data_IF_921967273353
#
_entry.id   IF_921967273353
#
_cell.length_a   1.000
_cell.length_b   1.000
_cell.length_c   1.000
_cell.angle_alpha   90.00
_cell.angle_beta   90.00
_cell.angle_gamma   90.00
#
_symmetry.space_group_name_H-M   'P 1'
#
loop_
_entity.id
_entity.type
_entity.pdbx_description
1 polymer ?
#
# COMPACT_ATOMS: atom_id res chain seq x y z
N UNK A 1 7.77 15.33 4.10
CA UNK A 1 7.77 14.54 2.65
C UNK A 1 7.04 13.63 2.11
N UNK A 2 6.80 13.54 1.37
CA UNK A 2 5.96 12.27 0.76
C UNK A 2 6.32 11.02 0.95
N UNK A 3 5.74 10.08 1.74
CA UNK A 3 5.86 9.08 2.42
C UNK A 3 5.45 7.67 1.98
N UNK A 4 4.52 8.07 1.32
CA UNK A 4 3.64 6.75 0.46
C UNK A 4 2.51 7.07 -1.04
N UNK A 5 2.54 6.17 -1.62
CA UNK A 5 1.35 6.52 -2.77
C UNK A 5 0.58 5.39 -3.08
N UNK A 6 -0.31 5.71 -3.22
CA UNK A 6 -1.55 4.76 -3.47
C UNK A 6 -2.75 5.10 -4.32
N UNK A 7 -2.97 4.76 -5.38
CA UNK A 7 -3.82 4.60 -6.64
C UNK A 7 -5.04 3.16 -6.72
N UNK A 8 -5.95 4.16 -6.88
CA UNK A 8 -7.38 2.92 -6.33
C UNK A 8 -8.39 3.67 -7.70
N UNK A 9 -9.25 2.92 -7.86
CA UNK A 9 -10.35 2.84 -8.47
C UNK A 9 -11.34 2.98 -7.67
N UNK A 10 -12.61 4.40 -7.99
CA UNK A 10 -13.13 4.98 -7.12
C UNK A 10 -14.32 3.68 -6.66
N UNK A 11 -14.20 2.12 -6.87
CA UNK A 11 -15.07 1.35 -6.45
C UNK A 11 -14.29 0.78 -5.47
N UNK A 12 -12.61 1.22 -5.11
CA UNK A 12 -12.03 0.47 -3.56
C UNK A 12 -11.13 -0.18 -4.62
N UNK A 13 -11.36 -0.70 -5.60
CA UNK A 13 -10.02 -1.39 -6.33
C UNK A 13 -8.56 -0.69 -6.01
N UNK A 14 -8.01 -1.30 -5.88
CA UNK A 14 -6.14 -0.87 -5.91
C UNK A 14 -5.81 -1.58 -7.08
N UNK A 15 -5.23 -0.33 -7.85
CA UNK A 15 -4.49 -0.10 -9.12
C UNK A 15 -2.55 -0.15 -9.00
N UNK A 16 -2.62 0.17 -8.35
CA UNK A 16 -0.91 0.57 -8.16
C UNK A 16 -0.53 1.32 -6.62
N UNK A 17 0.83 0.83 -5.98
CA UNK A 17 1.03 1.40 -4.80
C UNK A 17 2.59 1.32 -4.59
N UNK A 18 3.28 2.27 -4.07
CA UNK A 18 4.38 2.39 -3.46
C UNK A 18 4.96 1.32 -2.87
N UNK A 19 6.09 0.89 -3.28
CA UNK A 19 6.51 0.13 -2.25
C UNK A 19 7.20 0.63 -1.64
N UNK A 20 7.12 0.60 0.00
CA UNK A 20 7.67 1.40 1.40
C UNK A 20 8.51 0.43 1.87
N UNK A 21 9.39 0.75 2.16
CA UNK A 21 10.76 -0.09 3.72
C UNK A 21 9.75 -0.44 4.88
N UNK A 22 10.30 -1.80 5.53
CA UNK A 22 9.82 -2.17 6.43
C UNK A 22 9.53 -1.59 7.75
N UNK A 23 10.26 -0.56 7.82
CA UNK A 23 10.48 0.55 9.22
C UNK A 23 8.93 1.63 8.74
N UNK A 24 9.21 2.35 7.55
CA UNK A 24 8.25 3.01 6.90
C UNK A 24 6.46 1.94 7.13
N UNK A 25 6.61 1.04 6.44
CA UNK A 25 5.06 0.28 6.63
C UNK A 25 4.58 -0.27 8.08
N UNK A 26 5.05 0.12 8.83
CA UNK A 26 5.20 0.05 10.50
C UNK A 26 4.61 1.26 10.74
N UNK A 27 5.13 2.52 10.35
CA UNK A 27 4.91 3.58 11.09
C UNK A 27 3.78 4.32 10.53
N UNK A 28 3.45 4.00 9.05
CA UNK A 28 2.50 4.43 8.19
C UNK A 28 1.44 3.68 8.41
N UNK A 29 1.47 1.90 9.18
CA UNK A 29 0.18 1.55 9.28
C UNK A 29 -1.14 1.79 9.33
N UNK A 30 -1.26 2.95 10.28
CA UNK A 30 -2.31 3.56 10.86
C UNK A 30 -3.08 4.16 9.72
N UNK A 31 -2.11 5.07 9.08
CA UNK A 31 -2.54 6.14 8.11
C UNK A 31 -2.81 5.42 6.90
N UNK A 32 -2.34 4.21 6.41
CA UNK A 32 -2.93 3.43 5.23
C UNK A 32 -3.77 2.97 5.69
N UNK A 33 -4.46 2.54 6.87
CA UNK A 33 -5.53 2.24 7.52
C UNK A 33 -6.53 2.94 6.99
N UNK A 34 -6.09 4.34 7.09
CA UNK A 34 -7.18 5.11 6.94
C UNK A 34 -7.68 5.85 5.51
N UNK A 35 -6.45 5.88 4.88
CA UNK A 35 -5.90 5.71 3.15
C UNK A 35 -7.42 4.48 2.52
N UNK A 36 -7.67 3.43 3.20
CA UNK A 36 -8.31 2.68 2.35
C UNK A 36 -9.78 2.45 3.11
N UNK A 37 -9.85 3.25 3.77
CA UNK A 37 -10.99 3.79 4.90
C UNK A 37 -11.49 5.00 3.77
N UNK A 38 -10.82 5.83 3.05
CA UNK A 38 -11.51 6.87 1.97
C UNK A 38 -11.19 6.37 1.15
N UNK A 39 -10.51 5.24 0.47
CA UNK A 39 -11.07 4.69 -1.33
C UNK A 39 -12.39 4.00 -0.92
N UNK A 40 -12.91 3.60 0.21
CA UNK A 40 -14.12 3.51 0.43
C UNK A 40 -15.43 3.95 0.63
N UNK A 41 -15.00 5.08 0.74
CA UNK A 41 -15.97 6.32 1.05
C UNK A 41 -16.24 7.17 -0.17
N UNK A 42 -14.85 7.32 -1.20
CA UNK A 42 -14.88 7.81 -2.26
C UNK A 42 -15.96 7.67 -3.38
N UNK A 43 -17.08 8.34 -3.92
CA UNK A 43 -17.53 8.80 -4.93
C UNK A 43 -17.85 9.12 -6.14
N UNK A 44 -18.21 9.68 -7.21
CA UNK A 44 -18.36 10.21 -8.46
C UNK A 44 -18.94 11.52 -7.76
N UNK A 45 -19.21 11.35 -6.55
CA UNK A 45 -19.99 12.93 -5.93
C UNK A 45 -19.18 13.55 -4.99
N UNK A 46 -18.16 12.70 -5.02
CA UNK A 46 -17.13 13.29 -3.97
C UNK A 46 -16.29 14.68 -4.65
N UNK A 47 -15.72 15.60 -4.28
CA UNK A 47 -14.66 16.41 -4.17
C UNK A 47 -13.61 16.04 -4.96
N UNK A 48 -13.29 16.43 -6.35
CA UNK A 48 -12.12 15.94 -6.92
C UNK A 48 -10.86 16.22 -6.41
N UNK A 49 -10.48 17.05 -5.42
CA UNK A 49 -9.57 17.54 -4.82
C UNK A 49 -9.49 17.57 -3.31
N UNK A 50 -9.12 16.67 -2.08
CA UNK A 50 -9.40 17.51 -0.95
C UNK A 50 -8.13 17.11 -0.33
N UNK A 51 -7.65 17.77 0.97
CA UNK A 51 -6.36 17.51 1.66
C UNK A 51 -6.92 17.10 3.17
N UNK A 52 -6.74 15.73 3.99
CA UNK A 52 -7.54 14.84 5.11
C UNK A 52 -6.15 15.32 6.09
N UNK A 53 -6.50 15.66 6.89
CA UNK A 53 -5.12 15.33 7.77
C UNK A 53 -5.54 14.43 8.90
N UNK A 54 -4.59 13.89 9.50
CA UNK A 54 -4.42 12.43 10.24
C UNK A 54 -3.05 12.65 10.75
N UNK A 55 -3.13 13.16 12.20
CA UNK A 55 -2.29 13.52 13.50
C UNK A 55 -0.91 14.26 12.75
N UNK A 56 0.22 13.39 12.52
CA UNK A 56 1.02 13.84 12.20
C UNK A 56 1.22 13.87 10.50
N UNK A 57 0.37 13.41 9.77
CA UNK A 57 0.54 12.99 8.22
C UNK A 57 -0.41 14.08 7.88
N UNK A 58 -0.49 14.14 6.44
CA UNK A 58 -1.76 14.46 5.90
C UNK A 58 -1.87 13.51 4.54
N UNK A 59 -2.99 13.11 4.03
CA UNK A 59 -3.43 12.82 2.86
C UNK A 59 -3.93 13.75 2.23
N UNK A 60 -3.29 13.70 0.80
CA UNK A 60 -3.75 14.60 -0.37
C UNK A 60 -4.74 13.60 -1.42
N UNK A 61 -5.31 13.95 -2.17
CA UNK A 61 -5.94 12.95 -3.07
C UNK A 61 -6.46 14.05 -4.38
N UNK A 62 -6.38 13.74 -5.62
CA UNK A 62 -6.83 13.89 -6.71
C UNK A 62 -7.87 13.25 -7.27
N UNK A 63 -8.75 13.10 -7.89
CA UNK A 63 -9.95 12.27 -8.35
C UNK A 63 -9.38 12.61 -9.97
N UNK A 64 -9.16 12.04 -11.08
CA UNK A 64 -9.37 11.86 -12.62
C UNK A 64 -10.06 10.44 -13.22
N UNK A 65 -10.71 10.65 -13.63
CA UNK A 65 -11.42 9.49 -14.50
C UNK A 65 -11.73 8.52 -14.12
N UNK A 66 -12.37 8.44 -13.09
CA UNK A 66 -12.98 7.21 -12.05
C UNK A 66 -11.62 6.89 -11.43
N UNK A 67 -10.62 7.66 -11.26
CA UNK A 67 -9.31 7.05 -10.72
C UNK A 67 -8.88 7.85 -9.46
N UNK A 68 -8.89 8.11 -8.27
CA UNK A 68 -7.83 8.04 -7.27
C UNK A 68 -6.48 7.94 -7.11
N UNK A 69 -6.08 9.10 -6.53
CA UNK A 69 -4.78 9.23 -6.90
C UNK A 69 -4.25 9.64 -5.45
N UNK A 70 -3.81 9.37 -4.54
CA UNK A 70 -3.64 9.06 -3.19
C UNK A 70 -2.17 9.73 -2.22
N UNK A 71 -1.94 10.55 -2.01
CA UNK A 71 -0.49 10.45 -1.19
C UNK A 71 -0.42 10.77 0.26
N UNK A 72 0.30 9.72 1.14
CA UNK A 72 0.69 10.44 2.09
C UNK A 72 1.83 11.41 2.32
N UNK A 73 1.70 12.27 3.00
CA UNK A 73 2.80 13.04 3.34
C UNK A 73 2.77 13.98 4.94
N UNK A 74 4.39 14.22 5.15
CA UNK A 74 4.28 14.50 6.75
C UNK A 74 3.39 16.19 6.69
N UNK A 75 2.89 16.49 7.75
CA UNK A 75 2.03 17.33 7.71
C UNK A 75 2.77 18.94 7.52
N UNK A 76 3.88 19.30 7.89
CA UNK A 76 4.78 19.97 7.05
C UNK A 76 5.24 20.09 5.62
N UNK A 77 4.80 19.57 5.17
CA UNK A 77 5.06 19.50 3.44
C UNK A 77 4.13 20.27 2.43
N UNK A 78 4.64 20.69 2.02
CA UNK A 78 4.16 22.09 1.38
C UNK A 78 2.96 21.25 0.55
N UNK A 79 1.56 21.61 0.39
CA UNK A 79 0.01 21.54 0.18
C UNK A 79 0.35 21.98 -1.57
N UNK A 80 0.97 22.70 -2.28
CA UNK A 80 1.08 23.01 -3.66
C UNK A 80 2.14 21.53 -4.35
N UNK A 81 3.26 21.23 -3.79
CA UNK A 81 4.02 20.27 -3.87
C UNK A 81 3.46 18.50 -4.37
N UNK A 82 2.55 18.58 -2.89
CA UNK A 82 1.92 17.16 -2.78
C UNK A 82 0.75 16.97 -3.85
N UNK A 83 0.08 18.15 -4.58
CA UNK A 83 -0.81 18.37 -5.77
C UNK A 83 -0.10 18.46 -7.15
N UNK A 84 0.85 18.71 -6.79
CA UNK A 84 1.97 18.74 -8.44
C UNK A 84 2.11 17.73 -8.78
N UNK A 85 2.84 17.14 -7.53
CA UNK A 85 3.24 15.14 -7.78
C UNK A 85 1.90 14.60 -7.68
N UNK A 86 1.18 14.54 -6.97
CA UNK A 86 -0.59 13.68 -7.67
C UNK A 86 -0.80 14.34 -9.47
N UNK A 87 -0.74 15.19 -9.76
CA UNK A 87 -0.85 15.58 -11.15
C UNK A 87 0.07 15.15 -11.77
N UNK A 88 1.21 15.28 -11.82
CA UNK A 88 2.35 14.46 -12.58
C UNK A 88 1.99 12.66 -12.83
N UNK A 89 2.06 12.01 -11.48
CA UNK A 89 1.49 10.59 -11.22
C UNK A 89 0.13 10.53 -11.76
N UNK A 90 -0.70 11.53 -11.65
CA UNK A 90 -1.94 10.85 -12.51
C UNK A 90 -2.05 11.49 -14.14
N UNK A 91 -1.28 12.15 -14.53
CA UNK A 91 -0.79 12.66 -16.16
C UNK A 91 -0.48 11.47 -16.82
N UNK A 92 0.70 10.63 -15.61
CA UNK A 92 1.80 9.52 -16.60
C UNK A 92 0.90 8.21 -16.33
N UNK A 93 0.40 8.22 -15.56
CA UNK A 93 -0.70 7.21 -14.98
C UNK A 93 -1.78 7.04 -16.14
N UNK A 94 -2.55 7.77 -16.40
CA UNK A 94 -3.76 7.94 -17.80
C UNK A 94 -2.67 8.29 -19.33
N UNK A 95 -1.41 8.45 -19.33
CA UNK A 95 -0.89 8.23 -20.52
C UNK A 95 -0.50 7.18 -20.88
N UNK A 96 0.13 6.44 -19.75
CA UNK A 96 0.72 4.94 -19.96
C UNK A 96 -0.24 3.76 -20.43
N UNK A 97 -1.44 4.17 -19.25
CA UNK A 97 -2.79 2.73 -19.33
C UNK A 97 -4.21 4.03 -19.92
N UNK A 98 -4.40 3.61 -20.84
CA UNK A 98 -5.72 3.45 -21.39
C UNK A 98 -6.91 3.71 -20.30
N UNK A 99 -7.95 4.06 -20.72
CA UNK A 99 -9.07 4.51 -19.71
C UNK A 99 -10.02 2.90 -19.68
N UNK A 100 -10.24 2.04 -20.89
CA UNK A 100 -9.87 0.84 -21.07
C UNK A 100 -9.64 0.38 -20.29
N UNK A 101 -8.34 0.11 -19.98
CA UNK A 101 -7.72 -0.44 -19.26
C UNK A 101 -8.05 -0.16 -17.72
N UNK A 102 -8.08 0.76 -17.18
CA UNK A 102 -8.05 0.78 -15.92
C UNK A 102 -9.30 1.19 -15.38
N UNK A 103 -10.38 0.94 -16.20
CA UNK A 103 -11.39 0.85 -15.98
C UNK A 103 -12.23 -0.45 -15.97
N UNK A 104 -11.29 -1.18 -16.55
CA UNK A 104 -12.42 -2.83 -16.76
C UNK A 104 -12.53 -3.28 -15.74
N UNK A 105 -14.13 -4.17 -15.54
CA UNK A 105 -14.34 -4.82 -14.63
C UNK A 105 -14.01 -5.82 -14.09
N UNK A 106 -12.90 -6.61 -14.94
CA UNK A 106 -12.46 -7.80 -14.94
C UNK A 106 -10.73 -7.58 -14.51
N UNK A 107 -10.34 -6.63 -13.97
CA UNK A 107 -9.10 -5.88 -13.22
C UNK A 107 -8.98 -6.84 -11.73
N UNK A 108 -7.58 -7.28 -11.80
CA UNK A 108 -7.16 -7.85 -10.55
C UNK A 108 -6.44 -6.70 -9.50
N UNK A 109 -6.84 -6.63 -7.80
CA UNK A 109 -6.64 -5.94 -7.38
C UNK A 109 -4.63 -6.02 -7.85
N UNK A 110 -3.71 -4.43 -7.94
CA UNK A 110 -2.56 -4.16 -8.04
C UNK A 110 -2.29 -4.48 -9.56
N UNK A 111 -3.10 -4.70 -10.62
CA UNK A 111 -3.24 -4.76 -12.11
C UNK A 111 -1.61 -4.17 -12.62
N UNK A 112 -1.78 -2.74 -12.05
CA UNK A 112 -0.48 -1.83 -12.77
C UNK A 112 0.91 -1.49 -11.40
N UNK A 113 0.80 -2.71 -11.25
CA UNK A 113 2.16 -2.62 -10.29
C UNK A 113 3.93 -2.24 -10.92
N UNK A 114 3.75 -2.21 -12.18
CA UNK A 114 5.17 -1.82 -12.72
C UNK A 114 5.01 -0.26 -12.27
N UNK A 115 3.88 0.15 -12.53
CA UNK A 115 4.26 1.26 -12.61
C UNK A 115 4.85 2.28 -10.99
N UNK A 116 4.63 1.59 -10.02
CA UNK A 116 5.69 1.93 -8.75
C UNK A 116 7.51 2.32 -9.05
N UNK A 117 7.82 1.78 -10.30
CA UNK A 117 9.08 2.73 -11.15
C UNK A 117 8.93 3.67 -11.29
N UNK A 118 7.82 4.60 -11.35
CA UNK A 118 7.42 6.04 -11.65
C UNK A 118 7.38 6.47 -10.66
N UNK A 119 6.21 6.57 -9.42
CA UNK A 119 6.26 6.38 -8.22
C UNK A 119 7.18 6.95 -7.56
N UNK A 120 8.10 6.15 -7.73
CA UNK A 120 9.50 5.86 -6.74
C UNK A 120 10.53 6.64 -7.16
N UNK A 121 10.53 7.24 -8.51
CA UNK A 121 11.43 8.35 -9.25
C UNK A 121 11.21 9.36 -9.01
N UNK A 122 9.70 9.65 -9.24
CA UNK A 122 9.11 11.31 -9.07
C UNK A 122 8.92 11.47 -7.79
N UNK A 123 8.75 10.64 -6.75
CA UNK A 123 8.74 10.85 -5.27
C UNK A 123 10.26 11.53 -4.78
N UNK A 124 11.39 10.80 -5.39
CA UNK A 124 12.37 11.10 -5.10
C UNK A 124 12.83 12.58 -5.45
N UNK A 125 12.53 13.24 -7.16
CA UNK A 125 12.42 14.57 -7.64
C UNK A 125 11.93 15.38 -6.87
N UNK A 126 10.34 15.29 -6.03
CA UNK A 126 10.01 15.96 -4.60
C UNK A 126 10.20 16.18 -3.43
N UNK A 127 11.15 14.72 -3.09
CA UNK A 127 12.07 14.97 -1.62
C UNK A 127 12.83 15.78 -2.02
N UNK A 128 13.68 15.61 -3.00
CA UNK A 128 14.94 17.08 -2.82
C UNK A 128 14.50 18.40 -3.19
N UNK A 129 14.77 18.70 -1.90
CA UNK A 129 14.67 20.45 -1.72
C UNK A 129 15.34 21.02 -2.52
N UNK A 130 16.80 20.87 -3.50
CA UNK A 130 16.84 21.69 -4.78
C UNK A 130 16.12 21.46 -5.82
N UNK A 131 16.02 20.49 -5.99
CA UNK A 131 14.31 20.36 -7.59
C UNK A 131 13.81 20.77 -7.30
N UNK A 132 12.88 20.71 -5.98
CA UNK A 132 11.57 21.13 -5.54
C UNK A 132 11.99 23.04 -5.80
N UNK A 133 12.84 23.42 -5.45
CA UNK A 133 13.05 25.37 -6.00
C UNK A 133 12.98 25.22 -7.43
N UNK A 134 13.60 24.22 -7.75
CA UNK A 134 13.51 24.74 -9.42
C UNK A 134 12.29 24.23 -9.99
N UNK A 135 11.32 23.38 -9.64
CA UNK A 135 10.31 23.00 -9.90
C UNK A 135 9.09 24.07 -9.52
N UNK A 136 9.14 24.46 -8.02
CA UNK A 136 8.38 25.94 -8.05
C UNK A 136 8.68 27.19 -8.80
N UNK A 137 9.95 27.40 -9.27
CA UNK A 137 10.04 28.36 -10.70
C UNK A 137 9.69 28.07 -11.70
N UNK A 138 9.87 26.56 -12.25
CA UNK A 138 9.47 26.10 -13.67
C UNK A 138 7.83 26.12 -13.62
N UNK A 139 7.40 26.32 -12.35
CA UNK A 139 5.75 25.92 -12.46
C UNK A 139 4.96 27.35 -11.95
N UNK A 140 5.44 28.27 -12.23
CA UNK A 140 4.71 29.90 -12.19
C UNK A 140 3.09 30.01 -12.39
N UNK A 141 3.25 28.57 -13.39
CA UNK A 141 1.37 28.53 -14.19
C UNK A 141 1.13 27.92 -12.67
N UNK A 142 1.41 27.57 -11.29
CA UNK A 142 1.01 26.46 -10.62
C UNK A 142 -0.32 26.35 -10.12
N UNK A 143 -0.96 25.31 -10.71
CA UNK A 143 -2.40 25.16 -9.61
C UNK A 143 -2.68 26.23 -8.56
N UNK A 144 -3.97 27.06 -8.68
CA UNK A 144 -4.65 27.47 -7.69
C UNK A 144 -5.24 26.41 -6.56
N UNK A 145 -4.27 25.88 -5.34
CA UNK A 145 -4.83 24.77 -4.49
C UNK A 145 -5.36 25.42 -3.11
N UNK A 146 -6.07 26.75 -3.43
CA UNK A 146 -6.57 27.73 -1.99
C UNK A 146 -7.98 26.64 -2.43
N UNK A 147 -8.28 26.70 -2.94
CA UNK A 147 -9.68 26.09 -3.85
C UNK A 147 -9.90 24.57 -2.88
N UNK A 148 -8.87 23.81 -2.62
CA UNK A 148 -8.83 22.09 -2.21
C UNK A 148 -9.95 22.30 -0.59
N UNK A 149 -10.28 21.58 -0.86
CA UNK A 149 -11.20 21.57 0.50
C UNK A 149 -10.12 20.65 1.50
N UNK A 150 -10.13 20.77 2.68
CA UNK A 150 -9.25 20.18 3.55
C UNK A 150 -10.33 20.16 4.93
N UNK A 151 -10.28 18.55 5.05
CA UNK A 151 -11.01 18.11 6.45
C UNK A 151 -9.71 17.30 7.30
N UNK A 152 -10.82 16.96 8.31
CA UNK A 152 -10.04 16.14 9.42
C UNK A 152 -10.21 14.69 9.11
N UNK A 153 -9.42 13.61 9.59
CA UNK A 153 -9.84 12.16 9.60
C UNK A 153 -10.86 11.91 10.52
N UNK A 154 -10.73 12.27 11.61
CA UNK A 154 -11.88 11.91 12.57
C UNK A 154 -13.13 12.74 12.39
N UNK A 155 -13.30 13.47 11.47
CA UNK A 155 -14.78 13.75 10.89
C UNK A 155 -15.11 13.08 9.76
N UNK A 156 -14.03 12.68 8.88
CA UNK A 156 -14.78 11.44 7.76
C UNK A 156 -14.93 10.12 8.61
N UNK A 157 -14.04 9.61 9.50
CA UNK A 157 -14.72 8.40 10.37
C UNK A 157 -15.57 8.33 10.88
N UNK A 158 -16.00 9.24 11.99
CA UNK A 158 -17.54 9.23 12.81
C UNK A 158 -18.44 9.17 11.80
N UNK A 159 -18.45 9.26 10.24
CA UNK A 159 -19.92 9.35 10.00
C UNK A 159 -20.09 8.25 9.14
N UNK A 160 -19.53 7.34 9.70
CA UNK A 160 -19.72 5.83 8.83
C UNK A 160 -19.15 4.56 9.91
N UNK A 161 -18.77 5.03 10.91
CA UNK A 161 -18.08 3.98 11.67
C UNK A 161 -18.94 2.49 12.47
N UNK A 162 -20.24 3.17 12.62
CA UNK A 162 -21.04 1.71 13.01
C UNK A 162 -21.07 0.46 12.28
N UNK A 163 -20.34 0.30 10.91
CA UNK A 163 -21.06 -0.54 10.12
C UNK A 163 -19.62 -1.57 9.94
N UNK A 164 -18.53 -1.03 10.21
CA UNK A 164 -17.66 -1.74 9.43
C UNK A 164 -16.24 -2.20 9.98
N UNK A 165 -16.49 -2.10 11.40
CA UNK A 165 -15.22 -1.99 12.16
C UNK A 165 -15.46 -4.07 12.03
N UNK A 166 -16.28 -4.76 11.64
CA UNK A 166 -15.96 -6.27 12.02
C UNK A 166 -15.75 -6.99 10.72
N UNK A 167 -15.49 -6.58 9.57
CA UNK A 167 -15.02 -7.12 8.46
C UNK A 167 -13.78 -7.58 8.66
N UNK A 168 -12.94 -6.93 8.25
CA UNK A 168 -11.24 -6.55 7.35
C UNK A 168 -10.14 -6.71 8.24
N UNK A 169 -10.22 -6.49 9.63
CA UNK A 169 -9.27 -6.30 10.78
C UNK A 169 -9.35 -7.66 10.93
N UNK A 170 -10.04 -8.73 10.95
CA UNK A 170 -10.69 -10.47 10.79
C UNK A 170 -9.65 -11.01 9.87
N UNK A 171 -9.02 -10.50 8.93
CA UNK A 171 -8.74 -11.10 7.58
C UNK A 171 -7.15 -11.18 7.36
N UNK A 172 -6.69 -9.68 7.39
CA UNK A 172 -5.38 -9.44 7.26
C UNK A 172 -4.22 -9.99 8.75
N UNK A 173 -5.32 -10.03 9.82
CA UNK A 173 -4.10 -10.75 10.80
C UNK A 173 -4.18 -11.89 10.93
N UNK A 174 -5.49 -12.71 10.21
CA UNK A 174 -5.61 -14.44 10.40
C UNK A 174 -4.74 -14.81 9.41
N UNK A 175 -4.57 -14.04 8.16
CA UNK A 175 -3.63 -14.33 6.69
C UNK A 175 -2.20 -14.69 7.39
N UNK A 176 -1.90 -13.46 7.46
CA UNK A 176 -0.19 -13.00 8.05
C UNK A 176 0.09 -14.09 9.53
N UNK A 177 -0.78 -14.25 10.91
CA UNK A 177 -1.32 -15.63 11.76
C UNK A 177 -0.61 -17.00 10.91
N UNK A 178 -1.49 -17.01 10.30
CA UNK A 178 -1.65 -18.25 9.05
C UNK A 178 -0.31 -18.68 8.45
N UNK A 179 0.36 -17.59 7.73
CA UNK A 179 1.93 -17.51 7.30
C UNK A 179 2.92 -17.87 8.82
N UNK A 180 2.83 -17.27 9.55
CA UNK A 180 3.84 -17.26 11.10
C UNK A 180 3.39 -19.07 11.49
N UNK A 181 2.42 -19.21 11.61
CA UNK A 181 2.11 -20.75 11.93
C UNK A 181 2.16 -21.84 11.02
N UNK A 182 2.64 -21.35 9.76
CA UNK A 182 2.66 -22.71 8.95
C UNK A 182 4.64 -22.56 8.70
N UNK A 183 4.96 -21.54 9.14
CA UNK A 183 6.47 -21.43 9.00
C UNK A 183 6.94 -21.97 10.37
N UNK A 184 6.36 -21.67 11.28
CA UNK A 184 6.79 -22.26 13.02
C UNK A 184 6.47 -23.64 12.84
N UNK A 185 5.78 -24.23 12.31
CA UNK A 185 5.30 -25.95 12.18
C UNK A 185 6.56 -26.60 11.47
N UNK A 186 6.91 -26.06 10.33
CA UNK A 186 7.61 -26.69 9.16
C UNK A 186 9.18 -26.11 10.20
N UNK A 187 9.50 -25.40 10.57
CA UNK A 187 10.26 -25.21 11.43
C UNK A 187 10.73 -26.26 12.57
N UNK A 188 9.92 -26.49 13.32
CA UNK A 188 9.67 -27.52 13.85
C UNK A 188 10.01 -28.75 14.02
N UNK A 189 9.23 -29.16 12.66
CA UNK A 189 9.67 -30.49 11.51
C UNK A 189 10.43 -30.75 11.18
N UNK A 190 11.65 -29.39 10.88
CA UNK A 190 13.24 -30.09 9.99
C UNK A 190 14.18 -30.24 11.14
N UNK A 191 13.83 -29.27 12.65
CA UNK A 191 14.54 -30.06 13.75
C UNK A 191 14.34 -30.98 14.41
N UNK A 192 13.00 -31.92 13.63
CA UNK A 192 12.91 -33.05 14.86
C UNK A 192 13.57 -34.07 13.83
N UNK A 193 13.25 -33.50 12.37
CA UNK A 193 14.19 -34.81 11.10
C UNK A 193 15.43 -34.61 11.28
N UNK A 194 15.44 -33.42 11.54
CA UNK A 194 17.40 -33.42 11.80
C UNK A 194 18.35 -34.19 13.23
N UNK A 195 17.07 -34.00 14.13
CA UNK A 195 17.49 -34.47 15.50
C UNK A 195 17.42 -36.17 15.85
N UNK A 196 16.14 -36.04 15.25
CA UNK A 196 15.72 -37.83 15.12
C UNK A 196 16.19 -39.02 13.61
N UNK A 197 16.80 -38.31 12.62
CA UNK A 197 17.15 -39.49 11.59
C UNK A 197 17.97 -39.56 11.99
N UNK A 198 19.31 -39.14 12.64
CA UNK A 198 20.08 -40.34 12.77
C UNK A 198 20.37 -41.46 13.54
N UNK A 199 19.28 -41.06 14.67
CA UNK A 199 18.59 -42.51 15.35
C UNK A 199 18.08 -43.53 15.00
N UNK A 200 17.17 -43.32 13.91
CA UNK A 200 16.35 -44.27 12.74
C UNK A 200 17.41 -44.65 11.86
N UNK A 201 17.85 -44.19 11.33
CA UNK A 201 19.15 -44.68 10.42
C UNK A 201 19.79 -45.82 10.78
N UNK A 202 20.48 -46.17 12.23
CA UNK A 202 21.02 -46.51 13.18
C UNK A 202 19.78 -47.89 13.04
N UNK A 203 18.75 -47.74 14.08
CA UNK A 203 17.81 -48.60 14.31
C UNK A 203 17.80 -49.27 13.21
N UNK A 204 17.74 -48.77 11.56
CA UNK A 204 16.82 -49.51 10.67
C UNK A 204 18.11 -50.22 10.12
N UNK A 205 19.78 -49.64 10.27
CA UNK A 205 20.75 -50.63 9.88
C UNK A 205 20.88 -51.82 10.62
N UNK A 206 20.32 -51.47 11.88
CA UNK A 206 20.51 -53.02 13.07
C UNK A 206 19.71 -54.02 12.92
N UNK A 207 18.38 -53.58 12.56
CA UNK A 207 17.12 -54.23 11.64
C UNK A 207 17.63 -55.25 10.48
N UNK A 208 18.07 -54.23 9.54
CA UNK A 208 18.41 -54.98 8.37
C UNK A 208 19.70 -55.81 8.60
N UNK A 209 20.66 -55.77 9.95
CA UNK A 209 21.53 -56.88 10.12
C UNK A 209 20.91 -58.25 10.69
N UNK A 210 19.59 -57.91 11.87
CA UNK A 210 19.07 -59.05 12.16
C UNK A 210 18.60 -59.73 11.13
N UNK A 211 17.93 -58.90 10.53
CA UNK A 211 17.15 -59.87 9.52
C UNK A 211 17.58 -60.32 8.28
N UNK A 212 19.12 -59.72 8.39
CA UNK A 212 20.05 -60.83 6.75
C UNK A 212 20.52 -61.68 8.11
N UNK A 213 20.63 -62.10 9.24
CA UNK A 213 21.29 -63.14 9.67
C UNK A 213 20.62 -63.89 10.26
N UNK A 214 19.08 -63.66 10.24
CA UNK A 214 18.04 -64.89 10.97
C UNK A 214 17.01 -65.43 9.56
N UNK A 215 17.43 -64.50 8.61
CA UNK A 215 16.75 -65.28 7.34
C UNK A 215 17.72 -65.53 6.03
#
# INVERSE_FOLDING_TARGET
MVRSTQIARIDGLMLAASVDDDQAENELAQVKSQAKMIFRRLSRNSAPEASIESGQYTLHYLIKDDVCFLCICDKSYPRKLAFTYLADIATEFTTTYSSQQYNSPNLRPYAFVEFDTFIQRTKGTYQNSRAAANLDKLNDELRDVTKVMTKNIEDLLYRGDSLERMGEMSGRLREDSMKYRKAAVRINWELLMKQYGPFAAVGFIMLFFIWWRFF
#
